data_IF_144157216075
#
_entry.id   IF_144157216075
#
_cell.length_a   1.000
_cell.length_b   1.000
_cell.length_c   1.000
_cell.angle_alpha   90.00
_cell.angle_beta   90.00
_cell.angle_gamma   90.00
#
_symmetry.space_group_name_H-M   'P 1'
#
loop_
_entity.id
_entity.type
_entity.pdbx_description
1 polymer ?
#
# COMPACT_ATOMS: atom_id res chain seq x y z
N UNK A 1 23.29 -6.81 -15.95
CA UNK A 1 22.03 -8.16 -15.98
C UNK A 1 21.30 -7.26 -16.60
N UNK A 2 20.34 -7.90 -17.93
CA UNK A 2 19.08 -7.19 -18.57
C UNK A 2 18.50 -6.96 -17.90
N UNK A 3 17.52 -6.28 -17.32
CA UNK A 3 16.15 -6.63 -16.44
C UNK A 3 15.13 -6.71 -17.83
N UNK A 4 14.80 -8.15 -17.71
CA UNK A 4 13.61 -8.62 -18.31
C UNK A 4 12.38 -7.50 -17.91
N UNK A 5 12.20 -6.78 -19.08
CA UNK A 5 10.66 -6.20 -18.77
C UNK A 5 9.76 -7.54 -19.10
N UNK A 6 9.65 -8.28 -18.37
CA UNK A 6 8.28 -9.08 -18.40
C UNK A 6 6.74 -8.18 -18.31
N UNK A 7 6.53 -8.12 -19.71
CA UNK A 7 5.31 -7.34 -19.76
C UNK A 7 4.11 -8.64 -18.97
N UNK A 8 3.75 -8.34 -18.20
CA UNK A 8 3.06 -9.25 -16.54
C UNK A 8 1.43 -8.99 -17.37
N UNK A 9 1.02 -10.03 -17.96
CA UNK A 9 -0.07 -10.25 -18.55
C UNK A 9 -1.49 -10.04 -17.11
N UNK A 10 -2.39 -9.43 -17.32
CA UNK A 10 -3.50 -8.76 -16.69
C UNK A 10 -3.92 -10.70 -15.99
N UNK A 11 -4.11 -11.60 -16.00
CA UNK A 11 -4.24 -13.13 -15.41
C UNK A 11 -3.15 -12.62 -14.53
N UNK A 12 -1.73 -13.01 -14.87
CA UNK A 12 -0.77 -12.97 -14.41
C UNK A 12 -0.61 -12.11 -12.79
N UNK A 13 -1.14 -10.80 -12.79
CA UNK A 13 -1.40 -9.90 -11.79
C UNK A 13 -2.16 -10.17 -11.09
N UNK A 14 -3.71 -10.79 -11.52
CA UNK A 14 -4.54 -11.34 -10.97
C UNK A 14 -4.22 -12.28 -10.15
N UNK A 15 -3.52 -13.26 -10.73
CA UNK A 15 -2.67 -14.55 -9.64
C UNK A 15 -2.21 -14.20 -8.39
N UNK A 16 -1.08 -13.11 -8.72
CA UNK A 16 -0.16 -12.61 -7.82
C UNK A 16 -0.95 -11.66 -6.31
N UNK A 17 -2.00 -11.14 -7.06
CA UNK A 17 -3.08 -10.32 -6.05
C UNK A 17 -3.63 -11.63 -5.30
N UNK A 18 -4.12 -12.49 -6.11
CA UNK A 18 -5.23 -13.76 -4.83
C UNK A 18 -4.16 -14.46 -4.21
N UNK A 19 -2.80 -14.65 -4.30
CA UNK A 19 -1.86 -15.33 -3.85
C UNK A 19 -1.49 -14.11 -2.17
N UNK A 20 -1.66 -12.77 -2.88
CA UNK A 20 -1.19 -12.39 -1.71
C UNK A 20 -2.21 -11.67 -0.84
N UNK A 21 -3.18 -12.29 -1.17
CA UNK A 21 -4.72 -11.86 -0.77
C UNK A 21 -4.88 -13.88 0.67
N UNK A 22 -4.38 -13.97 -0.30
CA UNK A 22 -4.21 -15.47 0.64
C UNK A 22 -3.44 -15.37 1.66
N UNK A 23 -2.06 -15.38 1.52
CA UNK A 23 -0.71 -14.99 2.65
C UNK A 23 -0.99 -13.87 3.57
N UNK A 24 -1.83 -12.98 2.95
CA UNK A 24 -1.99 -11.26 3.95
C UNK A 24 -3.35 -11.58 4.96
N UNK A 25 -4.23 -12.54 4.66
CA UNK A 25 -5.61 -12.62 5.27
C UNK A 25 -6.06 -11.26 4.65
N UNK A 26 -6.09 -10.58 3.58
CA UNK A 26 -6.57 -9.00 2.99
C UNK A 26 -7.99 -9.59 1.86
N UNK A 27 -8.48 -9.12 1.72
CA UNK A 27 -9.91 -9.41 0.87
C UNK A 27 -9.20 -9.40 -0.63
N UNK A 28 -9.07 -10.12 -1.58
CA UNK A 28 -8.97 -10.32 -2.31
C UNK A 28 -9.43 -9.13 -3.64
N UNK A 29 -11.09 -8.76 -3.30
CA UNK A 29 -11.92 -7.84 -4.16
C UNK A 29 -11.10 -6.21 -3.98
N UNK A 30 -11.08 -6.12 -2.46
CA UNK A 30 -10.07 -5.25 -2.04
C UNK A 30 -9.02 -4.59 -2.60
N UNK A 31 -7.81 -5.46 -2.74
CA UNK A 31 -6.68 -5.46 -3.35
C UNK A 31 -6.95 -5.45 -5.12
N UNK A 32 -7.85 -6.24 -5.16
CA UNK A 32 -7.97 -6.10 -6.55
C UNK A 32 -8.54 -4.50 -7.50
N UNK A 33 -9.19 -4.14 -6.66
CA UNK A 33 -9.86 -3.05 -7.05
C UNK A 33 -9.43 -2.03 -6.65
N UNK A 34 -8.47 -2.02 -5.14
CA UNK A 34 -7.11 -1.02 -5.55
C UNK A 34 -6.44 -1.07 -6.53
N UNK A 35 -5.76 -1.95 -7.09
CA UNK A 35 -4.90 -2.48 -8.05
C UNK A 35 -5.26 -1.55 -9.55
N UNK A 36 -6.83 -2.14 -9.75
CA UNK A 36 -7.29 -1.35 -10.91
C UNK A 36 -7.28 0.28 -10.64
N UNK A 37 -7.99 0.84 -9.66
CA UNK A 37 -8.06 2.59 -9.54
C UNK A 37 -7.00 3.37 -9.21
N UNK A 38 -5.71 2.51 -9.06
CA UNK A 38 -4.36 2.81 -8.49
C UNK A 38 -3.09 2.90 -9.60
N UNK A 39 -3.35 2.00 -10.62
CA UNK A 39 -2.29 1.64 -11.71
C UNK A 39 -3.23 1.09 -13.14
N UNK A 40 -4.43 0.53 -12.81
CA UNK A 40 -5.07 -0.07 -14.13
C UNK A 40 -4.65 -1.55 -14.36
N UNK A 41 -4.34 -1.91 -13.17
CA UNK A 41 -3.50 -3.41 -13.12
C UNK A 41 -2.11 -3.26 -13.66
N UNK A 42 -1.76 -2.66 -13.77
CA UNK A 42 0.07 -2.13 -14.48
C UNK A 42 1.05 -2.22 -13.56
N UNK A 43 2.10 -3.08 -13.16
CA UNK A 43 3.09 -3.41 -12.23
C UNK A 43 3.98 -2.36 -12.44
N UNK A 44 4.51 -1.58 -13.22
CA UNK A 44 4.94 -0.66 -14.73
C UNK A 44 4.54 1.22 -14.08
N UNK A 45 3.32 0.81 -13.50
CA UNK A 45 2.90 2.28 -13.63
C UNK A 45 3.98 3.34 -12.81
N UNK A 46 4.53 4.45 -13.25
CA UNK A 46 4.73 5.54 -12.60
C UNK A 46 3.82 6.71 -12.19
N UNK A 47 3.86 7.76 -10.89
CA UNK A 47 3.02 8.87 -11.23
C UNK A 47 4.34 9.71 -11.75
N UNK A 48 3.52 10.62 -12.69
CA UNK A 48 4.11 12.08 -13.12
C UNK A 48 4.76 13.14 -12.37
N UNK A 49 4.18 13.12 -10.83
CA UNK A 49 4.31 14.53 -9.78
C UNK A 49 4.44 14.15 -8.80
N UNK A 50 4.92 12.95 -8.43
CA UNK A 50 5.25 12.46 -6.91
C UNK A 50 6.08 10.93 -7.61
N UNK A 51 6.85 10.47 -6.30
CA UNK A 51 7.57 9.07 -6.56
C UNK A 51 6.37 7.56 -6.14
N UNK A 52 5.34 8.01 -6.39
CA UNK A 52 4.52 6.78 -6.57
C UNK A 52 4.76 5.71 -7.38
N UNK A 53 4.68 4.56 -7.10
CA UNK A 53 4.70 3.91 -8.37
C UNK A 53 4.45 2.20 -7.91
N UNK A 54 4.73 1.75 -9.18
CA UNK A 54 3.82 0.01 -8.96
C UNK A 54 2.50 -0.16 -9.09
N UNK A 55 2.27 -1.61 -9.02
CA UNK A 55 0.49 -1.74 -8.71
C UNK A 55 -0.36 -1.16 -8.11
N UNK A 56 0.73 -0.51 -6.90
CA UNK A 56 -0.66 -0.29 -5.39
C UNK A 56 0.12 1.37 -5.40
N UNK A 57 0.39 1.82 -6.67
CA UNK A 57 1.42 3.48 -6.56
C UNK A 57 1.79 3.63 -4.93
N UNK A 58 2.43 3.08 -4.49
CA UNK A 58 3.23 3.26 -3.06
C UNK A 58 4.27 4.21 -3.37
N UNK A 59 4.25 5.63 -2.36
CA UNK A 59 5.71 6.13 -2.52
C UNK A 59 6.69 6.07 -1.50
N UNK A 60 7.86 6.70 -2.04
CA UNK A 60 8.99 6.00 -1.08
C UNK A 60 8.73 5.84 0.10
N UNK A 61 8.55 6.84 1.03
CA UNK A 61 8.45 6.68 2.38
C UNK A 61 7.73 5.50 2.53
N UNK A 62 6.04 5.26 2.46
CA UNK A 62 5.43 4.49 2.83
C UNK A 62 5.69 2.62 2.48
N UNK A 63 6.81 2.79 1.12
CA UNK A 63 7.39 1.40 0.66
C UNK A 63 8.01 0.94 1.43
N UNK A 64 9.23 1.74 1.81
CA UNK A 64 10.65 1.62 2.14
C UNK A 64 9.79 1.32 4.13
N UNK A 65 8.80 1.79 4.79
CA UNK A 65 8.22 1.95 5.92
C UNK A 65 7.86 0.42 6.07
N UNK A 66 6.63 0.01 4.68
CA UNK A 66 6.20 -1.54 4.64
C UNK A 66 7.17 -2.58 4.28
N UNK A 67 8.10 -2.60 3.46
CA UNK A 67 9.48 -3.55 3.21
C UNK A 67 10.01 -3.63 4.57
N UNK A 68 10.16 -2.38 5.03
CA UNK A 68 11.03 -3.26 6.79
C UNK A 68 10.34 -3.56 7.69
N UNK A 69 9.43 -3.01 8.12
CA UNK A 69 8.50 -4.03 9.21
C UNK A 69 7.96 -5.38 8.79
N UNK A 70 7.39 -5.09 7.66
CA UNK A 70 6.43 -6.53 6.90
C UNK A 70 7.68 -7.97 6.09
N UNK A 71 8.25 -6.98 5.54
CA UNK A 71 9.24 -7.48 4.37
C UNK A 71 10.20 -8.87 4.94
N UNK A 72 10.38 -8.82 6.13
CA UNK A 72 10.84 -9.97 6.98
C UNK A 72 10.07 -11.67 6.85
N UNK A 73 8.42 -11.01 6.97
CA UNK A 73 7.60 -12.20 6.93
C UNK A 73 7.38 -12.72 5.69
N UNK A 74 7.66 -12.24 4.17
CA UNK A 74 7.67 -12.56 3.22
C UNK A 74 9.32 -12.85 2.22
N UNK A 75 10.25 -13.24 3.17
CA UNK A 75 11.67 -13.47 2.17
C UNK A 75 12.53 -12.07 1.66
N UNK A 76 11.74 -11.04 2.21
CA UNK A 76 12.67 -9.67 2.12
C UNK A 76 13.47 -8.72 3.04
N UNK A 77 13.92 -10.41 3.56
CA UNK A 77 14.51 -10.17 5.08
C UNK A 77 16.12 -8.91 4.61
N UNK A 78 16.78 -9.50 3.69
CA UNK A 78 17.94 -8.51 3.12
C UNK A 78 17.82 -7.60 2.91
N UNK A 79 16.69 -7.22 2.24
CA UNK A 79 16.33 -5.72 1.68
C UNK A 79 15.30 -4.87 3.00
N UNK A 80 15.10 -5.55 4.20
CA UNK A 80 14.52 -4.57 4.87
C UNK A 80 15.85 -4.36 6.19
N UNK A 81 16.91 -5.55 5.85
CA UNK A 81 17.98 -5.00 6.74
C UNK A 81 19.05 -3.66 6.30
N UNK A 82 18.82 -3.59 5.02
CA UNK A 82 19.43 -2.40 4.04
C UNK A 82 18.32 -1.08 4.47
N UNK A 83 17.41 -0.63 4.90
CA UNK A 83 16.54 -0.09 5.55
C UNK A 83 17.02 0.73 6.69
N UNK A 84 17.36 1.80 6.42
CA UNK A 84 17.38 2.10 8.04
C UNK A 84 16.34 3.60 8.66
N UNK A 85 16.01 3.75 9.77
CA UNK A 85 15.25 4.54 10.18
C UNK A 85 15.97 5.55 10.69
N UNK A 86 16.14 7.43 10.90
CA UNK A 86 16.85 8.37 11.23
C UNK A 86 15.89 8.61 11.93
N UNK A 87 16.74 9.78 12.86
CA UNK A 87 16.10 10.20 13.77
C UNK A 87 14.69 10.85 13.37
N UNK A 88 14.56 11.76 12.75
CA UNK A 88 13.01 11.88 12.17
C UNK A 88 12.28 11.21 11.76
N UNK A 89 12.53 9.78 12.26
CA UNK A 89 11.45 8.95 11.42
C UNK A 89 10.85 8.46 10.10
N UNK A 90 12.18 9.16 9.07
CA UNK A 90 12.05 8.75 7.83
C UNK A 90 12.77 7.46 7.90
N UNK A 91 12.68 6.71 6.77
CA UNK A 91 13.30 5.58 5.86
C UNK A 91 14.20 5.93 5.10
N UNK A 92 15.53 5.32 4.88
CA UNK A 92 16.34 5.45 4.02
C UNK A 92 16.79 4.51 3.36
N UNK A 93 17.97 4.29 2.49
CA UNK A 93 18.46 3.37 2.20
C UNK A 93 20.20 4.10 1.72
N UNK A 94 21.06 3.53 2.81
CA UNK A 94 22.15 4.21 2.10
C UNK A 94 23.05 4.04 1.48
N UNK A 95 23.15 2.22 1.12
CA UNK A 95 23.62 2.06 -0.18
C UNK A 95 22.68 2.01 -1.29
N UNK A 96 23.30 2.70 -2.67
CA UNK A 96 22.49 3.35 -3.79
C UNK A 96 22.10 2.14 -4.90
N UNK A 97 22.91 0.91 -5.16
CA UNK A 97 22.71 0.00 -5.54
C UNK A 97 21.49 -0.66 -4.70
N UNK A 98 21.41 -1.15 -3.27
CA UNK A 98 20.46 -1.52 -2.61
C UNK A 98 18.90 -0.66 -2.42
N UNK A 99 19.31 0.57 -2.99
CA UNK A 99 18.26 1.55 -2.63
C UNK A 99 17.30 1.35 -4.30
N UNK A 100 18.41 1.20 -5.66
CA UNK A 100 17.46 1.02 -6.80
C UNK A 100 16.82 -0.56 -6.59
N UNK A 101 17.11 -1.44 -5.96
CA UNK A 101 17.12 -2.95 -5.87
C UNK A 101 16.03 -2.91 -5.25
N UNK A 102 15.92 -2.20 -4.22
CA UNK A 102 14.29 -2.22 -2.96
C UNK A 102 13.17 -1.24 -3.79
N UNK A 103 13.42 -0.57 -4.27
CA UNK A 103 12.62 0.95 -5.21
C UNK A 103 12.15 -0.50 -6.42
N UNK A 104 12.69 -0.70 -7.11
CA UNK A 104 12.28 -1.49 -8.05
C UNK A 104 11.87 -3.24 -7.46
N UNK A 105 11.74 -2.99 -6.19
CA UNK A 105 10.47 -4.64 -6.39
C UNK A 105 8.88 -3.80 -6.39
N UNK A 106 8.56 -2.81 -6.13
CA UNK A 106 7.57 -2.04 -6.51
C UNK A 106 7.26 -2.41 -8.03
N UNK A 107 7.73 -2.98 -8.93
CA UNK A 107 7.31 -2.79 -10.05
C UNK A 107 7.03 -4.56 -10.19
N UNK A 108 7.19 -5.26 -9.03
CA UNK A 108 7.17 -6.88 -9.59
C UNK A 108 5.97 -7.03 -8.85
N UNK A 109 4.96 -7.29 -9.34
CA UNK A 109 3.63 -7.96 -8.59
C UNK A 109 3.34 -8.59 -7.71
N UNK A 110 4.32 -9.78 -7.60
CA UNK A 110 3.37 -10.58 -6.46
C UNK A 110 3.99 -9.53 -4.95
N UNK A 111 5.37 -9.26 -5.06
CA UNK A 111 6.48 -8.54 -3.90
C UNK A 111 5.28 -6.84 -3.49
N UNK A 112 4.66 -6.63 -4.90
CA UNK A 112 3.78 -5.26 -4.87
C UNK A 112 2.56 -5.90 -3.98
N UNK A 113 1.89 -7.21 -4.47
CA UNK A 113 1.15 -7.35 -4.19
C UNK A 113 0.84 -7.99 -1.97
N UNK A 114 1.99 -8.85 -2.30
CA UNK A 114 2.22 -8.91 -0.95
C UNK A 114 2.35 -7.80 0.35
N UNK A 115 3.35 -6.66 0.00
CA UNK A 115 3.47 -5.38 0.38
C UNK A 115 2.12 -5.00 1.24
N UNK A 116 1.24 -4.39 -0.14
CA UNK A 116 -0.29 -4.16 0.21
C UNK A 116 -1.11 -4.60 0.51
N UNK A 117 -1.27 -6.05 0.83
CA UNK A 117 -1.82 -7.15 1.84
C UNK A 117 -1.31 -7.08 2.94
N UNK A 118 -0.10 -6.99 3.23
CA UNK A 118 0.37 -6.23 4.56
C UNK A 118 0.02 -5.09 5.37
N UNK A 119 0.48 -3.74 4.01
CA UNK A 119 -0.08 -2.76 4.60
C UNK A 119 -1.43 -2.32 5.04
N UNK A 120 -2.51 -3.15 4.30
CA UNK A 120 -3.82 -3.12 4.71
C UNK A 120 -3.97 -3.78 6.01
N UNK A 121 -3.31 -4.95 6.56
CA UNK A 121 -3.47 -5.47 7.48
C UNK A 121 -3.27 -4.97 8.55
N UNK A 122 -2.09 -4.18 8.26
CA UNK A 122 -1.62 -3.04 9.56
C UNK A 122 -2.84 -2.07 9.84
N UNK A 123 -3.19 -1.63 8.74
CA UNK A 123 -4.19 -0.05 8.65
C UNK A 123 -5.46 -0.87 9.17
N UNK A 124 -6.22 -2.00 9.36
CA UNK A 124 -7.12 -2.23 9.65
C UNK A 124 -6.97 -2.79 10.87
N UNK A 125 -5.93 -2.89 11.65
CA UNK A 125 -5.99 -3.66 13.09
C UNK A 125 -5.60 -2.07 13.61
N UNK A 126 -5.08 -1.43 13.41
CA UNK A 126 -4.93 0.33 13.69
C UNK A 126 -6.38 1.41 13.88
N UNK A 127 -7.05 1.04 12.88
CA UNK A 127 -8.22 1.45 12.48
C UNK A 127 -9.21 0.73 13.80
N UNK A 128 -9.00 -0.54 13.62
CA UNK A 128 -10.28 -1.25 14.57
C UNK A 128 -9.91 -0.90 16.15
N UNK A 129 -8.85 -0.38 16.37
CA UNK A 129 -8.10 -0.19 17.62
C UNK A 129 -8.96 1.18 17.91
N UNK A 130 -8.89 2.29 16.74
CA UNK A 130 -9.12 3.81 16.82
C UNK A 130 -10.88 3.44 16.98
N UNK A 131 -11.61 2.51 16.02
CA UNK A 131 -12.75 3.04 15.48
C UNK A 131 -14.03 2.04 16.56
N UNK A 132 -12.90 0.97 17.67
CA UNK A 132 -13.70 0.03 18.34
C UNK A 132 -14.69 -1.01 17.28
N UNK A 133 -13.71 -1.41 16.39
CA UNK A 133 -14.91 -2.22 15.62
C UNK A 133 -14.22 -2.42 14.45
N UNK A 134 -14.63 -3.10 13.72
CA UNK A 134 -13.92 -3.55 12.23
C UNK A 134 -14.52 -2.47 11.38
N UNK A 135 -13.08 -1.74 10.79
CA UNK A 135 -13.09 -1.25 9.28
C UNK A 135 -13.60 -1.71 8.20
N UNK A 136 -14.78 -0.74 7.30
CA UNK A 136 -15.20 -0.93 6.22
C UNK A 136 -13.92 -0.81 5.13
N UNK A 137 -14.03 -1.29 3.63
CA UNK A 137 -13.09 -1.24 2.81
C UNK A 137 -13.37 0.28 2.29
N UNK A 138 -13.74 1.40 2.24
CA UNK A 138 -14.17 2.46 1.90
C UNK A 138 -12.92 3.15 3.25
N UNK A 139 -13.40 2.59 4.66
CA UNK A 139 -12.46 3.47 5.55
C UNK A 139 -10.68 2.96 5.08
N UNK A 140 -10.47 1.57 5.09
CA UNK A 140 -8.98 1.14 4.71
C UNK A 140 -8.43 1.91 3.21
N UNK A 141 -9.32 1.91 2.52
CA UNK A 141 -8.91 2.85 1.30
C UNK A 141 -8.72 4.17 1.96
N UNK A 142 -9.52 5.22 2.58
CA UNK A 142 -8.69 5.94 3.47
C UNK A 142 -7.46 5.88 3.53
N UNK A 143 -7.68 5.05 4.47
CA UNK A 143 -5.83 4.86 5.12
C UNK A 143 -5.13 4.56 4.62
N UNK A 144 -4.99 4.26 3.05
CA UNK A 144 -4.21 3.90 2.38
C UNK A 144 -3.58 5.16 1.84
N UNK A 145 -4.29 5.94 2.01
CA UNK A 145 -3.85 7.56 1.70
C UNK A 145 -3.35 8.82 2.67
N UNK A 146 -4.14 8.49 3.56
CA UNK A 146 -3.95 9.08 5.09
C UNK A 146 -3.17 8.66 5.74
N UNK A 147 -3.12 7.65 5.76
CA UNK A 147 -2.16 6.46 7.25
C UNK A 147 -3.57 6.39 7.79
N UNK A 148 -3.26 5.26 8.74
CA UNK A 148 -4.53 4.96 9.88
C UNK A 148 -4.57 6.03 10.99
N UNK A 149 -3.80 6.60 10.94
CA UNK A 149 -4.28 7.89 12.01
C UNK A 149 -5.35 9.16 11.50
N UNK A 150 -4.52 9.56 9.89
CA UNK A 150 -5.73 10.28 9.33
C UNK A 150 -7.42 9.70 9.08
N UNK A 151 -6.83 8.35 8.91
CA UNK A 151 -8.54 7.81 8.37
C UNK A 151 -9.21 7.90 9.77
N UNK A 152 -8.47 7.26 11.38
CA UNK A 152 -9.22 7.22 12.42
C UNK A 152 -10.41 8.68 12.62
N UNK A 153 -9.08 9.66 12.60
CA UNK A 153 -9.86 10.92 12.66
C UNK A 153 -11.37 11.35 11.54
N UNK A 154 -10.59 10.81 10.13
CA UNK A 154 -12.32 11.00 9.46
C UNK A 154 -13.07 10.13 9.80
N UNK A 155 -12.83 9.02 10.14
CA UNK A 155 -13.77 7.79 10.83
C UNK A 155 -14.62 7.98 11.65
N UNK A 156 -14.19 8.90 12.89
CA UNK A 156 -14.37 9.51 14.11
C UNK A 156 -15.93 10.88 13.41
N UNK A 157 -15.09 11.63 12.55
CA UNK A 157 -15.79 12.85 12.15
C UNK A 157 -17.56 12.53 11.52
N UNK A 158 -17.15 10.85 10.64
CA UNK A 158 -18.33 10.89 9.97
C UNK A 158 -19.18 9.82 11.05
N UNK A 159 -18.71 9.52 12.16
CA UNK A 159 -19.20 8.88 13.51
C UNK A 159 -19.99 9.68 14.51
N UNK A 160 -19.39 11.07 14.48
CA UNK A 160 -19.99 11.85 15.28
C UNK A 160 -21.37 12.63 14.72
N UNK A 161 -21.87 11.95 13.54
CA UNK A 161 -23.18 12.75 12.92
C UNK A 161 -22.88 14.60 12.41
N UNK A 162 -22.35 15.02 12.71
CA UNK A 162 -21.95 16.53 12.42
C UNK A 162 -21.49 16.95 10.66
N UNK A 163 -21.72 15.53 9.83
CA UNK A 163 -21.47 15.88 8.16
C UNK A 163 -22.96 15.20 7.49
N UNK A 164 -23.39 15.96 7.01
CA UNK A 164 -24.12 15.00 5.69
C UNK A 164 -23.82 13.73 5.58
N UNK A 165 -24.38 12.26 5.52
CA UNK A 165 -24.06 11.43 5.16
C UNK A 165 -23.59 11.20 3.24
N UNK A 166 -22.15 11.90 3.80
CA UNK A 166 -21.36 11.56 2.82
C UNK A 166 -20.56 10.13 2.69
N UNK A 167 -20.82 9.35 1.44
CA UNK A 167 -19.93 8.09 1.49
C UNK A 167 -18.61 8.54 1.57
N UNK A 168 -17.59 7.67 1.96
CA UNK A 168 -16.24 7.38 2.45
C UNK A 168 -15.55 7.91 0.82
N UNK A 169 -16.17 7.30 -0.08
CA UNK A 169 -16.22 7.85 -1.82
C UNK A 169 -16.01 8.98 -1.88
N UNK A 170 -17.36 9.64 -1.79
CA UNK A 170 -17.41 11.00 -2.07
C UNK A 170 -16.51 12.04 -1.21
N UNK A 171 -15.93 11.76 0.11
CA UNK A 171 -14.91 12.40 0.60
C UNK A 171 -13.47 12.16 0.03
N UNK A 172 -13.47 10.93 -0.27
CA UNK A 172 -11.82 10.91 -0.64
C UNK A 172 -11.88 11.45 -2.23
N UNK A 173 -12.80 11.48 -3.21
CA UNK A 173 -13.13 12.54 -4.60
C UNK A 173 -12.73 14.21 -4.01
N UNK A 174 -13.20 14.09 -3.17
CA UNK A 174 -12.87 15.86 -2.48
C UNK A 174 -11.83 16.25 -1.98
N UNK A 175 -10.94 15.30 -1.37
CA UNK A 175 -9.78 15.69 -0.95
C UNK A 175 -8.62 15.43 -1.38
N UNK A 176 -8.74 14.34 -2.78
CA UNK A 176 -7.92 14.37 -3.57
C UNK A 176 -7.50 15.52 -4.85
N UNK A 177 -8.24 16.32 -4.98
CA UNK A 177 -8.36 17.58 -6.16
C UNK A 177 -7.78 18.76 -5.55
#
# INVERSE_FOLDING_TARGET
MAVLNVNVSPPQVAGAIRQAAATTGTSFEYLLATAQIESRMNPAAQAPTSSAGGLYQFIDQTWLATVKNAGPSFGLGQYANAIVQGPDGRFDVPNPAARTAIMGLRNNAQVSAMMAGAFTRNNAAQLSSALGRKPSEAELYVAHFLGADGAGRAGSFVASGSGRRASASEWVIRTVR
#
